data_IF_532893801425
#
_entry.id   IF_532893801425
#
_cell.length_a   1.000
_cell.length_b   1.000
_cell.length_c   1.000
_cell.angle_alpha   90.00
_cell.angle_beta   90.00
_cell.angle_gamma   90.00
#
_symmetry.space_group_name_H-M   'P 1'
#
loop_
_entity.id
_entity.type
_entity.pdbx_description
1 polymer ?
#
# COMPACT_ATOMS: atom_id res chain seq x y z
N UNK A 1 22.08 -23.48 -15.14
CA UNK A 1 21.17 -24.18 -15.87
C UNK A 1 20.66 -23.24 -16.58
N UNK A 2 20.50 -24.08 -18.39
CA UNK A 2 20.03 -23.40 -19.66
C UNK A 2 18.70 -23.71 -19.96
N UNK A 3 18.06 -22.58 -19.70
CA UNK A 3 16.36 -22.54 -20.34
C UNK A 3 16.17 -20.75 -21.10
N UNK A 4 15.01 -21.67 -22.37
CA UNK A 4 14.90 -20.94 -22.81
C UNK A 4 13.63 -20.06 -22.66
N UNK A 5 13.42 -19.03 -22.40
CA UNK A 5 12.29 -18.13 -21.86
C UNK A 5 11.72 -17.11 -22.34
N UNK A 6 10.81 -16.44 -22.64
CA UNK A 6 10.15 -15.47 -23.42
C UNK A 6 10.28 -13.91 -22.59
N UNK A 7 10.77 -13.14 -23.00
CA UNK A 7 10.72 -11.57 -22.36
C UNK A 7 9.72 -10.70 -23.05
N UNK A 8 9.00 -10.13 -22.02
CA UNK A 8 8.54 -8.86 -22.49
C UNK A 8 8.99 -8.10 -22.97
N UNK A 9 8.68 -7.19 -23.67
CA UNK A 9 9.30 -5.95 -24.27
C UNK A 9 9.85 -4.92 -23.18
N UNK A 10 9.14 -4.51 -21.75
CA UNK A 10 9.34 -4.27 -20.77
C UNK A 10 10.63 -4.88 -19.82
N UNK A 11 10.67 -5.73 -19.90
CA UNK A 11 11.76 -6.80 -19.21
C UNK A 11 13.37 -7.17 -20.39
N UNK A 12 12.91 -7.08 -21.61
CA UNK A 12 14.28 -6.81 -22.54
C UNK A 12 14.82 -5.60 -22.30
N UNK A 13 14.61 -4.66 -22.53
CA UNK A 13 14.61 -3.37 -22.08
C UNK A 13 15.39 -3.15 -20.68
N UNK A 14 14.83 -3.43 -19.87
CA UNK A 14 15.74 -3.56 -18.38
C UNK A 14 16.69 -4.78 -18.44
N UNK A 15 16.79 -5.11 -19.00
CA UNK A 15 17.83 -6.16 -19.41
C UNK A 15 19.20 -5.51 -19.84
N UNK A 16 18.55 -4.93 -21.61
CA UNK A 16 19.54 -4.15 -22.09
C UNK A 16 20.17 -2.97 -21.60
N UNK A 17 19.37 -2.30 -21.03
CA UNK A 17 20.25 -1.22 -19.96
C UNK A 17 21.15 -1.40 -18.77
N UNK A 18 21.05 -3.04 -18.22
CA UNK A 18 21.57 -3.53 -16.99
C UNK A 18 22.52 -3.86 -17.69
N UNK A 19 22.72 -4.31 -19.34
CA UNK A 19 23.95 -5.09 -19.92
C UNK A 19 25.05 -3.50 -20.60
N UNK A 20 24.75 -2.72 -20.85
CA UNK A 20 25.26 -1.40 -20.87
C UNK A 20 26.14 -0.84 -19.55
N UNK A 21 25.32 -1.08 -18.50
CA UNK A 21 25.88 -0.45 -17.08
C UNK A 21 26.51 -1.37 -16.74
N UNK A 22 26.86 -2.41 -16.81
CA UNK A 22 27.71 -3.19 -16.23
C UNK A 22 28.05 -4.02 -17.18
N UNK A 23 28.46 -3.89 -18.08
CA UNK A 23 29.35 -4.51 -19.17
C UNK A 23 29.31 -6.21 -19.42
N UNK A 24 27.85 -6.71 -19.57
CA UNK A 24 27.50 -7.86 -18.84
C UNK A 24 26.80 -8.37 -19.80
N UNK A 25 26.77 -9.93 -20.03
CA UNK A 25 25.88 -11.22 -20.90
C UNK A 25 24.09 -10.88 -20.65
N UNK A 26 23.40 -11.53 -21.78
CA UNK A 26 22.36 -11.37 -21.41
C UNK A 26 21.75 -11.94 -20.63
N UNK A 27 22.25 -13.44 -20.55
CA UNK A 27 21.89 -14.29 -19.37
C UNK A 27 22.03 -13.68 -18.07
N UNK A 28 23.45 -13.09 -17.79
CA UNK A 28 23.75 -12.31 -16.46
C UNK A 28 22.73 -11.45 -16.40
N UNK A 29 22.44 -10.88 -16.82
CA UNK A 29 21.51 -9.48 -16.74
C UNK A 29 20.27 -10.22 -16.58
N UNK A 30 19.82 -11.25 -16.96
CA UNK A 30 18.55 -11.59 -16.69
C UNK A 30 18.06 -12.11 -15.25
N UNK A 31 19.40 -13.26 -15.23
CA UNK A 31 19.61 -13.88 -13.52
C UNK A 31 19.81 -12.57 -12.47
N UNK A 32 20.48 -11.20 -12.75
CA UNK A 32 20.26 -10.45 -11.28
C UNK A 32 19.16 -9.79 -11.47
N UNK A 33 18.49 -9.45 -12.68
CA UNK A 33 16.95 -9.12 -12.72
C UNK A 33 15.81 -9.57 -11.61
N UNK A 34 16.09 -11.30 -11.86
CA UNK A 34 15.13 -12.27 -11.44
C UNK A 34 16.19 -12.14 -10.05
N UNK A 35 17.30 -12.05 -9.45
CA UNK A 35 17.94 -12.01 -8.04
C UNK A 35 17.23 -10.88 -7.21
N UNK A 36 17.59 -9.87 -7.92
CA UNK A 36 17.05 -8.86 -7.31
C UNK A 36 15.17 -8.66 -7.04
N UNK A 37 14.39 -9.36 -8.17
CA UNK A 37 13.07 -9.27 -7.59
C UNK A 37 13.00 -10.23 -6.62
N UNK A 38 13.42 -11.49 -6.57
CA UNK A 38 13.37 -12.29 -5.35
C UNK A 38 13.81 -11.90 -3.94
N UNK A 39 14.62 -10.82 -3.76
CA UNK A 39 14.97 -10.43 -2.73
C UNK A 39 14.36 -9.85 -2.27
N UNK A 40 13.27 -8.52 -3.38
CA UNK A 40 12.33 -7.92 -2.93
C UNK A 40 11.26 -8.63 -2.28
N UNK A 41 11.31 -8.97 -1.01
CA UNK A 41 10.04 -9.32 -0.18
C UNK A 41 9.47 -7.60 0.20
N UNK A 42 7.89 -7.74 -0.66
CA UNK A 42 7.27 -6.46 0.22
C UNK A 42 6.79 -7.07 1.47
N UNK A 43 7.72 -5.99 2.34
CA UNK A 43 7.65 -5.81 4.12
C UNK A 43 6.06 -6.08 4.14
N UNK A 44 5.25 -6.49 4.92
CA UNK A 44 3.51 -6.17 4.78
C UNK A 44 3.47 -5.22 5.57
N UNK A 45 3.23 -4.22 5.04
CA UNK A 45 2.21 -3.14 5.75
C UNK A 45 1.27 -3.08 6.87
N UNK A 46 1.69 -3.47 8.41
CA UNK A 46 1.40 -3.24 9.03
C UNK A 46 0.22 -2.61 9.02
N UNK A 47 -1.87 -2.77 9.81
CA UNK A 47 -2.14 -1.78 9.73
C UNK A 47 -1.32 -0.81 10.94
N UNK A 48 -1.29 0.31 11.11
CA UNK A 48 -0.94 1.56 12.24
C UNK A 48 -1.91 2.29 12.33
N UNK A 49 -3.31 2.49 13.23
CA UNK A 49 -4.06 2.89 14.05
C UNK A 49 -3.39 4.46 13.92
N UNK A 50 -4.17 5.26 12.88
CA UNK A 50 -4.24 6.36 13.22
C UNK A 50 -5.35 7.23 14.02
N UNK A 51 -4.94 7.80 14.85
CA UNK A 51 -6.17 8.57 16.07
C UNK A 51 -6.03 10.35 15.77
N UNK A 52 -7.00 10.83 15.80
CA UNK A 52 -6.82 11.94 15.92
C UNK A 52 -8.11 12.68 16.84
N UNK A 53 -7.64 13.58 17.31
CA UNK A 53 -8.52 14.66 18.43
C UNK A 53 -10.39 14.54 17.53
N UNK A 54 -10.95 14.32 17.30
CA UNK A 54 -12.35 14.92 16.88
C UNK A 54 -12.83 16.26 17.27
N UNK A 55 -12.50 16.93 18.62
CA UNK A 55 -13.08 17.61 18.55
C UNK A 55 -14.86 17.81 19.21
N UNK A 56 -14.77 16.53 19.92
CA UNK A 56 -16.18 16.20 20.09
C UNK A 56 -17.36 17.72 20.80
N UNK A 57 -18.11 17.84 20.82
CA UNK A 57 -18.99 18.88 21.80
C UNK A 57 -20.12 18.65 22.43
N UNK A 58 -20.04 17.72 22.45
CA UNK A 58 -20.85 16.56 23.20
C UNK A 58 -20.50 15.18 23.97
N UNK A 59 -20.29 14.70 24.97
CA UNK A 59 -19.25 13.55 25.46
C UNK A 59 -19.93 12.13 24.93
N UNK A 60 -19.35 11.92 24.29
CA UNK A 60 -20.11 10.43 23.92
C UNK A 60 -19.68 9.07 24.18
N UNK A 61 -18.87 9.37 25.73
CA UNK A 61 -19.05 8.40 26.85
C UNK A 61 -20.09 7.99 27.38
N UNK A 62 -20.62 8.98 27.90
CA UNK A 62 -22.17 8.89 27.90
C UNK A 62 -23.54 8.64 26.79
N UNK A 63 -23.58 7.63 26.86
CA UNK A 63 -24.67 7.52 25.93
C UNK A 63 -26.12 7.14 26.04
N UNK A 64 -26.66 7.74 27.05
CA UNK A 64 -27.54 7.15 27.68
C UNK A 64 -28.09 8.93 27.40
N UNK A 65 -27.40 10.12 28.07
CA UNK A 65 -27.60 11.81 27.95
C UNK A 65 -27.41 11.92 26.31
N UNK A 66 -26.41 11.76 25.98
CA UNK A 66 -26.27 11.90 24.13
C UNK A 66 -27.27 11.71 23.58
N UNK A 67 -28.31 10.49 23.88
CA UNK A 67 -29.19 9.56 22.81
C UNK A 67 -30.61 10.68 23.07
N UNK A 68 -30.58 11.03 24.68
CA UNK A 68 -32.01 12.21 24.78
C UNK A 68 -31.47 13.60 24.48
N UNK A 69 -30.11 13.88 24.43
CA UNK A 69 -29.87 15.50 23.63
C UNK A 69 -30.20 14.87 22.30
N UNK A 70 -29.67 13.88 21.72
CA UNK A 70 -30.51 13.90 20.29
C UNK A 70 -31.92 13.63 20.08
N UNK A 71 -32.15 13.03 20.68
CA UNK A 71 -34.02 13.42 21.02
C UNK A 71 -34.87 14.55 21.27
N UNK A 72 -34.23 15.39 21.73
CA UNK A 72 -34.52 16.69 22.01
C UNK A 72 -34.47 17.69 21.12
N UNK A 73 -33.43 17.68 20.19
CA UNK A 73 -33.40 18.57 18.93
C UNK A 73 -33.63 17.74 17.70
N UNK A 74 -34.05 16.73 17.37
CA UNK A 74 -35.14 16.00 16.71
C UNK A 74 -36.58 16.40 16.79
N UNK A 75 -37.10 16.36 18.18
CA UNK A 75 -38.36 16.61 18.60
C UNK A 75 -38.31 18.48 17.91
N UNK A 76 -36.98 19.07 18.63
CA UNK A 76 -37.21 20.93 17.96
C UNK A 76 -37.11 21.17 16.84
N UNK A 77 -36.87 20.38 15.93
CA UNK A 77 -36.86 20.55 14.46
C UNK A 77 -38.20 20.24 13.31
N UNK A 78 -38.86 19.86 14.54
CA UNK A 78 -40.44 19.81 13.59
C UNK A 78 -41.62 20.58 13.99
N UNK A 79 -40.72 21.81 13.94
CA UNK A 79 -41.81 22.94 14.15
C UNK A 79 -41.97 23.72 13.07
#
# INVERSE_FOLDING_TARGET
MRTTVRLDPEVAAAAERLRKERHIGLGEAVNELARAGLAKKQEPVYFRQRTASVRLKVDVTDIADTLELLDQHDAGDAQ
#
